data_IF_075125600814
#
_entry.id   IF_075125600814
#
_cell.length_a   1.000
_cell.length_b   1.000
_cell.length_c   1.000
_cell.angle_alpha   90.00
_cell.angle_beta   90.00
_cell.angle_gamma   90.00
#
_symmetry.space_group_name_H-M   'P 1'
#
loop_
_entity.id
_entity.type
_entity.pdbx_description
1 polymer ?
#
# COMPACT_ATOMS: atom_id res chain seq x y z
N UNK A 1 -26.46 31.15 22.86
CA UNK A 1 -26.88 30.95 21.17
C UNK A 1 -26.04 30.45 20.55
N UNK A 2 -25.94 28.70 20.78
CA UNK A 2 -25.20 27.79 19.80
C UNK A 2 -25.36 27.46 18.38
N UNK A 3 -24.08 28.44 17.40
CA UNK A 3 -24.00 28.54 16.13
C UNK A 3 -24.37 26.85 15.47
N UNK A 4 -25.15 25.98 15.45
CA UNK A 4 -24.74 24.70 14.54
C UNK A 4 -24.55 24.82 13.11
N UNK A 5 -23.39 24.80 13.05
CA UNK A 5 -22.89 25.08 11.52
C UNK A 5 -23.24 23.44 10.90
N UNK A 6 -23.93 23.27 9.50
CA UNK A 6 -24.04 22.06 8.97
C UNK A 6 -22.76 21.20 8.88
N UNK A 7 -22.48 19.86 8.77
CA UNK A 7 -21.40 19.10 7.64
C UNK A 7 -21.01 19.51 6.65
N UNK A 8 -21.98 20.32 5.88
CA UNK A 8 -22.10 20.67 4.07
C UNK A 8 -20.84 22.59 4.79
N UNK A 9 -21.42 22.79 5.86
CA UNK A 9 -20.34 24.15 6.47
C UNK A 9 -18.83 23.87 6.32
N UNK A 10 -18.80 22.66 7.42
CA UNK A 10 -17.47 22.29 7.61
C UNK A 10 -16.66 22.04 6.62
N UNK A 11 -17.32 21.22 5.34
CA UNK A 11 -16.79 20.77 4.44
C UNK A 11 -16.55 22.06 3.51
N UNK A 12 -17.15 22.87 3.39
CA UNK A 12 -16.90 24.33 2.33
C UNK A 12 -15.71 24.78 2.98
N UNK A 13 -15.39 25.11 4.84
CA UNK A 13 -14.39 25.67 5.18
C UNK A 13 -13.50 25.55 5.46
N UNK A 14 -13.22 23.73 5.21
CA UNK A 14 -11.67 22.85 4.95
C UNK A 14 -11.56 22.83 3.32
N UNK A 15 -11.93 23.57 2.20
CA UNK A 15 -11.66 23.39 0.96
C UNK A 15 -11.06 24.79 0.25
N UNK A 16 -11.17 26.21 1.68
CA UNK A 16 -10.11 27.20 1.08
C UNK A 16 -8.55 26.69 1.31
N UNK A 17 -7.97 26.22 0.89
CA UNK A 17 -6.61 26.45 0.68
C UNK A 17 -6.18 25.50 -0.65
N UNK A 18 -6.47 25.84 -1.67
CA UNK A 18 -5.97 26.01 -3.57
C UNK A 18 -4.60 25.34 -2.89
N UNK A 19 -3.81 24.42 -3.24
CA UNK A 19 -2.24 24.47 -3.12
C UNK A 19 -1.84 25.31 -4.38
N UNK A 20 -0.81 26.16 -4.00
CA UNK A 20 -0.09 27.34 -4.97
C UNK A 20 0.57 26.14 -5.84
N UNK A 21 -0.09 26.38 -7.28
CA UNK A 21 0.61 25.80 -8.75
C UNK A 21 2.01 25.89 -8.45
N UNK A 22 3.05 24.94 -8.49
CA UNK A 22 4.20 25.13 -8.58
C UNK A 22 4.53 26.19 -10.22
N UNK A 23 5.10 27.55 -10.05
CA UNK A 23 5.43 28.43 -11.09
C UNK A 23 5.99 27.74 -11.99
N UNK A 24 5.78 28.14 -13.61
CA UNK A 24 6.50 27.28 -14.82
C UNK A 24 8.11 27.32 -14.87
N UNK A 25 8.64 28.21 -13.95
CA UNK A 25 9.97 28.42 -13.73
C UNK A 25 10.69 26.89 -12.96
N UNK A 26 9.91 27.22 -11.96
CA UNK A 26 10.15 25.82 -11.12
C UNK A 26 10.18 24.86 -11.93
N UNK A 27 8.87 24.37 -12.11
CA UNK A 27 8.72 22.98 -13.59
C UNK A 27 10.56 23.18 -14.36
N UNK A 28 10.77 24.23 -14.84
CA UNK A 28 11.67 23.96 -16.00
C UNK A 28 13.16 23.54 -15.08
N UNK A 29 13.35 24.40 -13.90
CA UNK A 29 14.18 23.59 -13.09
C UNK A 29 14.43 22.40 -12.85
N UNK A 30 13.88 22.12 -12.82
CA UNK A 30 13.46 20.32 -12.08
C UNK A 30 13.96 19.49 -13.20
N UNK A 31 13.19 20.11 -14.30
CA UNK A 31 13.06 18.88 -15.63
C UNK A 31 14.34 19.11 -16.06
N UNK A 32 15.25 20.27 -15.72
CA UNK A 32 16.59 20.76 -16.42
C UNK A 32 18.14 20.14 -15.04
N UNK A 33 17.27 19.60 -13.80
CA UNK A 33 18.29 18.83 -12.97
C UNK A 33 18.46 17.51 -13.63
N UNK A 34 17.09 16.51 -13.37
CA UNK A 34 16.19 15.53 -13.80
C UNK A 34 17.41 15.07 -15.53
N UNK A 35 17.41 15.90 -16.64
CA UNK A 35 18.12 15.26 -17.94
C UNK A 35 19.42 15.71 -17.83
N UNK A 36 19.79 15.98 -17.00
CA UNK A 36 21.16 16.60 -16.45
C UNK A 36 21.81 15.35 -15.70
N UNK A 37 21.43 14.82 -15.00
CA UNK A 37 22.01 13.45 -14.35
C UNK A 37 21.24 12.24 -15.47
N UNK A 38 20.80 12.28 -16.24
CA UNK A 38 20.31 11.13 -16.99
C UNK A 38 21.84 11.64 -18.17
N UNK A 39 22.14 12.22 -18.43
CA UNK A 39 23.39 11.96 -19.44
C UNK A 39 24.81 12.14 -18.92
N UNK A 40 24.86 12.18 -17.66
CA UNK A 40 25.95 11.72 -16.75
C UNK A 40 26.02 10.10 -16.46
N UNK A 41 24.66 9.50 -16.48
CA UNK A 41 24.64 7.97 -16.43
C UNK A 41 25.09 7.09 -17.23
N UNK A 42 24.97 8.11 -18.69
CA UNK A 42 25.37 7.52 -20.48
C UNK A 42 26.83 7.39 -20.65
N UNK A 43 27.50 7.84 -19.75
CA UNK A 43 29.67 8.11 -19.70
C UNK A 43 29.68 7.09 -19.38
N UNK A 44 29.21 6.74 -18.30
CA UNK A 44 29.80 5.64 -17.33
C UNK A 44 29.20 4.29 -17.54
N UNK A 45 28.46 3.98 -18.64
CA UNK A 45 28.05 2.64 -18.97
C UNK A 45 29.17 2.11 -20.69
N UNK A 46 29.99 2.94 -21.25
CA UNK A 46 30.59 2.48 -22.37
C UNK A 46 31.94 2.36 -22.17
N UNK A 47 32.63 2.28 -21.19
CA UNK A 47 34.07 1.58 -20.70
C UNK A 47 33.94 0.26 -20.34
N UNK A 48 33.22 -0.42 -20.35
CA UNK A 48 32.90 -1.61 -19.08
C UNK A 48 33.20 -2.98 -19.91
N UNK A 49 33.03 -3.12 -20.86
CA UNK A 49 32.95 -4.64 -21.69
C UNK A 49 34.04 -4.54 -22.46
N UNK A 50 35.13 -5.15 -22.47
CA UNK A 50 35.98 -6.31 -23.07
C UNK A 50 36.51 -7.45 -22.69
N UNK A 51 36.04 -8.30 -23.31
CA UNK A 51 36.72 -9.61 -23.16
C UNK A 51 35.79 -10.61 -21.95
N UNK A 52 35.49 -11.51 -21.57
CA UNK A 52 36.61 -13.10 -22.22
C UNK A 52 35.10 -14.14 -22.39
N UNK A 53 35.17 -14.76 -23.24
CA UNK A 53 34.86 -16.02 -23.74
C UNK A 53 35.48 -16.86 -23.55
N UNK A 54 35.22 -18.59 -22.77
CA UNK A 54 35.42 -19.42 -22.41
C UNK A 54 34.21 -20.69 -22.18
N UNK A 55 34.45 -21.46 -23.19
CA UNK A 55 33.63 -22.96 -22.98
C UNK A 55 33.58 -24.16 -22.12
N UNK A 56 32.64 -24.98 -21.55
CA UNK A 56 32.92 -26.07 -21.45
C UNK A 56 32.52 -26.70 -20.14
N UNK A 57 31.59 -27.63 -20.57
CA UNK A 57 30.42 -28.90 -19.88
C UNK A 57 32.07 -29.81 -19.00
N UNK A 58 31.37 -30.29 -18.21
CA UNK A 58 30.85 -31.84 -17.47
C UNK A 58 31.09 -32.10 -16.15
N UNK A 59 29.87 -33.14 -15.36
CA UNK A 59 29.98 -33.92 -14.98
C UNK A 59 29.15 -33.90 -13.49
N UNK A 60 27.80 -33.89 -13.32
CA UNK A 60 26.92 -35.19 -12.92
C UNK A 60 27.50 -35.34 -11.17
N UNK A 61 26.20 -35.32 -10.06
CA UNK A 61 25.93 -36.32 -9.44
C UNK A 61 24.91 -36.13 -8.78
N UNK A 62 23.40 -37.21 -8.80
CA UNK A 62 21.87 -36.63 -8.73
C UNK A 62 22.21 -37.21 -6.84
N UNK A 63 20.50 -36.65 -6.56
CA UNK A 63 19.98 -37.30 -5.22
C UNK A 63 18.55 -37.02 -5.63
N UNK A 64 17.64 -37.26 -6.76
CA UNK A 64 16.48 -37.79 -6.56
C UNK A 64 15.46 -37.63 -5.49
N UNK A 65 14.54 -37.10 -5.83
CA UNK A 65 13.45 -37.37 -5.14
C UNK A 65 12.19 -36.92 -6.83
N UNK A 66 11.86 -37.59 -7.24
CA UNK A 66 11.10 -37.73 -8.60
C UNK A 66 9.45 -37.37 -7.96
N UNK A 67 8.36 -36.83 -9.51
CA UNK A 67 7.30 -36.03 -9.51
C UNK A 67 6.33 -36.17 -8.33
N UNK A 68 5.67 -35.27 -7.47
CA UNK A 68 4.31 -35.17 -7.17
C UNK A 68 3.69 -33.85 -8.28
N UNK A 69 2.68 -34.73 -8.39
CA UNK A 69 1.65 -34.21 -8.93
C UNK A 69 0.98 -33.68 -7.74
N UNK A 70 1.32 -32.44 -7.71
CA UNK A 70 0.51 -31.60 -7.28
C UNK A 70 -0.76 -31.05 -8.16
N UNK A 71 -2.44 -32.05 -8.19
CA UNK A 71 -3.05 -31.31 -8.59
C UNK A 71 -3.63 -30.15 -7.38
N UNK A 72 -3.14 -29.16 -7.24
CA UNK A 72 -3.79 -28.44 -6.40
C UNK A 72 -5.00 -27.60 -6.47
N UNK A 73 -6.25 -28.64 -5.96
CA UNK A 73 -7.18 -28.54 -5.45
C UNK A 73 -6.83 -27.34 -4.43
N UNK A 74 -7.17 -26.31 -4.89
CA UNK A 74 -7.29 -24.96 -3.45
C UNK A 74 -8.94 -25.42 -3.15
N UNK A 75 -8.67 -25.55 -1.88
CA UNK A 75 -10.18 -25.37 -1.61
C UNK A 75 -11.17 -24.39 -1.78
N UNK A 76 -12.09 -23.92 -2.07
CA UNK A 76 -12.97 -23.43 -2.45
C UNK A 76 -12.58 -21.67 -1.93
N UNK A 77 -11.96 -20.50 -1.99
CA UNK A 77 -11.90 -19.67 -0.96
C UNK A 77 -13.79 -19.72 0.10
N UNK A 78 -13.40 -20.07 0.82
CA UNK A 78 -14.85 -20.46 1.91
C UNK A 78 -15.47 -18.78 1.48
N UNK A 79 -16.71 -19.48 1.36
CA UNK A 79 -17.79 -18.47 1.03
C UNK A 79 -17.17 -17.35 2.37
N UNK A 80 -16.94 -16.17 2.03
CA UNK A 80 -17.07 -14.93 3.08
C UNK A 80 -18.24 -14.62 3.78
N UNK A 81 -18.34 -14.82 4.98
CA UNK A 81 -19.44 -14.83 5.55
C UNK A 81 -20.47 -13.76 5.29
N UNK A 82 -21.91 -14.43 5.38
CA UNK A 82 -22.99 -13.14 4.45
C UNK A 82 -23.32 -12.39 5.83
N UNK A 83 -22.93 -12.60 7.00
CA UNK A 83 -23.75 -12.56 8.29
C UNK A 83 -22.73 -11.80 9.15
N UNK A 84 -22.96 -11.09 9.87
CA UNK A 84 -21.95 -10.90 11.34
C UNK A 84 -22.06 -11.84 12.34
N UNK A 85 -20.67 -12.23 12.68
CA UNK A 85 -20.54 -13.00 13.31
C UNK A 85 -20.84 -13.01 14.86
N UNK A 86 -20.99 -13.78 15.97
CA UNK A 86 -21.33 -13.33 17.33
C UNK A 86 -20.45 -12.75 17.96
N UNK A 87 -19.06 -12.34 17.46
CA UNK A 87 -18.35 -11.57 17.90
C UNK A 87 -17.90 -10.07 17.55
N UNK A 88 -18.50 -10.08 16.26
CA UNK A 88 -18.82 -8.99 15.52
C UNK A 88 -19.97 -8.32 15.75
N UNK A 89 -21.65 -9.02 16.35
CA UNK A 89 -22.28 -8.34 16.90
C UNK A 89 -22.36 -8.02 17.97
N UNK A 90 -21.28 -8.37 18.84
CA UNK A 90 -20.99 -7.81 20.65
C UNK A 90 -20.13 -6.92 19.88
N UNK A 91 -19.24 -6.91 19.00
CA UNK A 91 -17.87 -5.83 19.33
C UNK A 91 -19.18 -4.14 18.75
N UNK A 92 -20.26 -4.29 17.90
CA UNK A 92 -20.78 -3.38 17.49
C UNK A 92 -21.46 -3.10 18.85
N UNK A 93 -22.34 -3.70 19.59
CA UNK A 93 -23.16 -3.37 20.52
C UNK A 93 -22.04 -2.58 21.45
N UNK A 94 -20.99 -3.58 21.96
CA UNK A 94 -20.64 -2.87 23.39
C UNK A 94 -19.51 -1.92 23.20
N UNK A 95 -18.82 -1.89 22.14
CA UNK A 95 -17.59 -0.84 22.19
C UNK A 95 -17.68 0.25 21.17
N UNK A 96 -17.49 1.05 22.21
CA UNK A 96 -18.32 2.26 21.64
C UNK A 96 -17.11 3.11 20.60
N UNK A 97 -17.81 3.90 19.13
CA UNK A 97 -17.44 4.16 17.96
C UNK A 97 -17.63 3.11 17.06
N UNK A 98 -17.81 1.97 17.43
CA UNK A 98 -18.21 0.74 16.05
C UNK A 98 -18.82 0.81 15.23
N UNK A 99 -18.49 1.00 14.12
CA UNK A 99 -19.71 1.03 13.06
C UNK A 99 -19.91 -0.52 12.24
N UNK A 100 -20.77 -0.87 11.16
CA UNK A 100 -21.23 -1.74 10.61
C UNK A 100 -20.62 -1.18 9.42
N UNK A 101 -19.82 -1.82 8.28
CA UNK A 101 -19.37 -1.70 7.17
C UNK A 101 -19.51 -2.78 6.08
N UNK A 102 -19.98 -3.75 6.41
CA UNK A 102 -20.79 -4.68 5.02
C UNK A 102 -21.85 -5.70 6.33
N UNK A 103 -22.16 -6.12 5.18
CA UNK A 103 -23.16 -7.44 5.75
C UNK A 103 -22.59 -8.24 6.99
N UNK A 104 -20.72 -7.95 7.32
CA UNK A 104 -20.41 -9.17 8.08
C UNK A 104 -19.08 -8.44 8.67
N UNK A 105 -18.73 -7.15 8.39
CA UNK A 105 -17.53 -6.65 8.69
C UNK A 105 -18.43 -5.45 10.01
N UNK A 106 -17.51 -5.27 11.08
CA UNK A 106 -17.42 -3.75 11.97
C UNK A 106 -16.15 -3.48 12.07
N UNK A 107 -16.11 -2.02 11.76
CA UNK A 107 -14.99 -1.46 12.50
C UNK A 107 -15.07 -0.93 13.50
N UNK A 108 -14.15 -0.89 14.16
CA UNK A 108 -13.98 -0.39 15.90
C UNK A 108 -12.82 0.60 16.07
N UNK A 109 -12.87 1.52 16.53
CA UNK A 109 -11.84 2.27 16.75
C UNK A 109 -10.61 1.66 17.88
N UNK A 110 -9.43 1.65 17.18
CA UNK A 110 -8.17 1.44 18.04
C UNK A 110 -8.38 2.45 19.85
N UNK A 111 -8.15 1.12 20.66
CA UNK A 111 -8.27 2.26 21.99
C UNK A 111 -7.12 3.29 22.50
N UNK A 112 -7.57 4.11 23.10
CA UNK A 112 -6.26 5.32 22.96
C UNK A 112 -4.93 4.79 23.74
N UNK A 113 -3.54 5.01 23.23
CA UNK A 113 -2.60 4.46 23.44
C UNK A 113 -2.22 3.02 22.73
N UNK A 114 -3.14 2.61 22.79
CA UNK A 114 -2.67 1.06 21.59
C UNK A 114 -1.92 1.17 20.64
N UNK A 115 -1.27 0.70 20.76
CA UNK A 115 0.19 0.53 19.99
C UNK A 115 0.27 -1.25 19.60
N UNK A 116 0.08 -1.31 17.91
CA UNK A 116 0.25 -2.64 17.41
C UNK A 116 1.60 -3.22 17.65
N UNK A 117 1.70 -4.78 17.97
CA UNK A 117 2.81 -5.59 18.34
C UNK A 117 3.35 -6.46 17.75
N UNK A 118 2.78 -6.43 16.13
CA UNK A 118 3.62 -7.91 15.55
C UNK A 118 4.61 -7.61 15.24
N UNK A 119 5.54 -7.31 15.19
CA UNK A 119 7.20 -7.16 14.89
C UNK A 119 7.37 -6.57 13.85
N UNK A 120 6.49 -6.24 12.91
CA UNK A 120 6.44 -5.89 11.64
C UNK A 120 6.92 -4.57 11.12
N UNK A 121 6.81 -3.58 12.85
CA UNK A 121 6.04 -2.19 12.72
C UNK A 121 7.23 -1.85 13.34
N UNK A 122 8.02 -0.64 12.35
CA UNK A 122 9.06 -0.31 12.60
C UNK A 122 9.01 1.19 12.74
N UNK A 123 9.21 2.05 13.64
CA UNK A 123 9.32 3.45 13.96
C UNK A 123 10.21 3.75 13.40
N UNK A 124 10.04 4.59 12.53
CA UNK A 124 10.51 5.70 11.14
C UNK A 124 11.06 7.27 12.04
N UNK A 125 12.20 7.56 12.10
CA UNK A 125 12.91 8.34 12.46
C UNK A 125 12.46 9.63 11.63
N UNK A 126 11.96 11.08 12.38
CA UNK A 126 11.91 12.10 11.53
C UNK A 126 13.32 12.27 10.69
N UNK A 127 14.21 11.94 10.71
CA UNK A 127 15.46 12.62 9.78
C UNK A 127 15.31 11.47 8.88
N UNK A 128 14.85 9.97 8.45
CA UNK A 128 14.55 9.25 7.83
C UNK A 128 13.77 9.75 6.99
N UNK A 129 12.74 10.60 6.98
CA UNK A 129 11.64 11.22 6.03
C UNK A 129 12.38 12.06 5.13
N UNK A 130 12.71 11.81 3.73
CA UNK A 130 12.74 12.77 2.86
C UNK A 130 11.54 13.60 2.44
N UNK A 131 10.98 12.98 2.34
CA UNK A 131 9.04 13.22 1.65
C UNK A 131 7.61 13.21 2.01
N UNK A 132 7.50 14.03 2.40
CA UNK A 132 6.00 13.24 3.52
C UNK A 132 6.17 13.90 4.60
N UNK A 133 4.81 13.37 5.44
CA UNK A 133 4.08 12.19 4.60
C UNK A 133 2.81 13.23 4.28
N UNK A 134 2.40 12.60 3.28
CA UNK A 134 0.86 12.72 2.52
C UNK A 134 0.05 11.77 3.32
N UNK A 135 -1.07 12.69 3.05
CA UNK A 135 -2.66 11.98 3.44
C UNK A 135 -3.22 11.19 2.09
N UNK A 136 -3.66 10.11 2.59
CA UNK A 136 -4.02 9.16 1.31
C UNK A 136 -6.11 9.57 1.32
N UNK A 137 -5.95 10.21 2.17
CA UNK A 137 -7.62 10.23 2.65
C UNK A 137 -8.14 8.69 3.19
N UNK A 138 -7.17 7.68 3.75
CA UNK A 138 -7.61 6.68 4.30
C UNK A 138 -6.75 6.23 6.01
N UNK A 139 -7.12 5.36 5.91
CA UNK A 139 -6.71 5.06 7.54
C UNK A 139 -6.34 3.20 7.07
N UNK A 140 -5.27 3.42 8.63
CA UNK A 140 -4.69 2.20 8.62
C UNK A 140 -5.80 0.84 9.23
N UNK A 141 -6.00 -0.22 8.91
CA UNK A 141 -7.12 -0.89 9.08
C UNK A 141 -6.59 -2.68 9.80
N UNK A 142 -6.55 -3.05 10.36
CA UNK A 142 -5.84 -4.48 10.84
C UNK A 142 -6.81 -5.25 11.97
N UNK A 143 -6.81 -6.27 12.04
CA UNK A 143 -6.75 -7.10 13.13
C UNK A 143 -7.05 -7.31 14.80
N UNK A 144 -7.27 -7.40 15.55
CA UNK A 144 -7.43 -7.18 17.17
C UNK A 144 -6.02 -7.61 17.40
N UNK A 145 -5.43 -8.86 16.96
CA UNK A 145 -4.62 -9.27 17.96
C UNK A 145 -3.22 -9.08 17.28
N UNK A 146 -3.08 -7.90 15.98
CA UNK A 146 -1.90 -7.14 15.96
C UNK A 146 -2.00 -6.26 17.08
N UNK A 147 -2.35 -5.78 18.45
CA UNK A 147 -1.86 -4.75 19.73
C UNK A 147 -1.91 -6.02 20.76
N UNK A 148 -1.66 -5.59 21.79
CA UNK A 148 -1.69 -6.68 23.40
C UNK A 148 -2.68 -6.78 23.90
N UNK A 149 -3.06 -8.11 23.98
CA UNK A 149 -4.07 -8.35 24.59
C UNK A 149 -4.98 -7.74 26.07
N UNK A 150 -3.66 -6.66 26.39
CA UNK A 150 -4.64 -5.95 27.08
C UNK A 150 -5.46 -4.60 27.18
N UNK A 151 -5.35 -4.42 25.20
CA UNK A 151 -5.65 -3.38 24.99
C UNK A 151 -7.25 -3.08 24.55
N UNK A 152 -7.66 -4.71 24.41
CA UNK A 152 -8.85 -4.77 24.58
C UNK A 152 -9.90 -5.50 25.42
N UNK A 153 -10.46 -6.06 25.51
CA UNK A 153 -11.53 -6.14 26.27
C UNK A 153 -11.51 -8.18 26.21
N UNK A 154 -11.23 -8.95 27.04
CA UNK A 154 -10.28 -10.39 26.75
C UNK A 154 -11.18 -11.04 26.08
N UNK A 155 -12.78 -10.83 26.08
CA UNK A 155 -13.41 -11.91 25.26
C UNK A 155 -13.61 -10.94 23.47
N UNK A 156 -13.18 -10.00 23.49
CA UNK A 156 -12.55 -9.75 21.98
C UNK A 156 -11.35 -10.14 21.54
N UNK A 157 -10.42 -10.12 22.28
CA UNK A 157 -8.90 -10.50 22.19
C UNK A 157 -9.45 -12.07 21.81
N UNK A 158 -9.52 -12.46 22.73
CA UNK A 158 -9.51 -13.79 23.26
C UNK A 158 -10.11 -14.93 21.48
N UNK A 159 -11.28 -13.88 21.57
CA UNK A 159 -11.82 -14.79 20.68
C UNK A 159 -11.50 -14.46 18.75
N UNK A 160 -11.11 -13.10 18.95
CA UNK A 160 -10.45 -13.56 17.53
C UNK A 160 -9.16 -14.11 17.63
N UNK A 161 -8.66 -14.59 18.52
CA UNK A 161 -7.35 -15.22 18.98
C UNK A 161 -7.61 -16.82 18.39
N UNK A 162 -8.64 -17.25 19.03
CA UNK A 162 -9.45 -18.20 18.70
C UNK A 162 -9.73 -18.82 17.38
N UNK A 163 -10.54 -17.79 16.77
CA UNK A 163 -10.80 -17.55 15.14
C UNK A 163 -9.67 -17.61 14.51
N UNK A 164 -8.47 -17.11 14.47
CA UNK A 164 -7.14 -16.78 13.83
C UNK A 164 -6.61 -18.46 13.83
N UNK A 165 -6.36 -19.21 15.31
CA UNK A 165 -5.84 -20.32 15.29
C UNK A 165 -6.81 -21.51 14.84
N UNK A 166 -8.05 -21.68 15.09
CA UNK A 166 -8.84 -22.53 14.89
C UNK A 166 -9.43 -22.64 13.81
N UNK A 167 -9.91 -21.74 12.96
CA UNK A 167 -10.64 -21.31 12.15
C UNK A 167 -9.65 -20.52 10.83
N UNK A 168 -8.81 -20.20 10.76
CA UNK A 168 -7.96 -19.46 9.46
C UNK A 168 -6.55 -20.24 9.85
N UNK A 169 -6.74 -21.12 10.48
CA UNK A 169 -5.33 -21.70 11.02
C UNK A 169 -4.99 -22.90 10.56
N UNK A 170 -3.64 -22.76 9.64
CA UNK A 170 -3.22 -24.61 9.31
C UNK A 170 -2.93 -24.97 9.73
N UNK A 171 -2.51 -26.52 10.11
CA UNK A 171 -1.16 -27.12 11.13
C UNK A 171 0.00 -26.93 10.10
N UNK A 172 0.02 -26.52 8.78
CA UNK A 172 1.44 -26.81 8.19
C UNK A 172 2.04 -25.34 8.63
N UNK A 173 0.99 -24.47 8.50
CA UNK A 173 1.52 -22.78 8.14
C UNK A 173 1.33 -21.87 8.97
N UNK A 174 0.72 -22.28 10.03
CA UNK A 174 0.93 -21.72 11.26
C UNK A 174 -0.72 -20.90 10.91
N UNK A 175 -1.06 -19.81 11.78
CA UNK A 175 -2.26 -19.10 11.77
C UNK A 175 -1.78 -17.42 11.76
N UNK A 176 -2.57 -16.65 10.92
CA UNK A 176 -2.43 -15.40 10.71
C UNK A 176 -3.30 -14.48 12.08
N UNK A 177 -1.78 -13.95 12.49
CA UNK A 177 -2.14 -12.74 13.45
C UNK A 177 -2.49 -11.13 12.55
N UNK A 178 -3.25 -10.71 13.32
CA UNK A 178 -3.84 -9.32 13.14
C UNK A 178 -5.14 -9.62 11.89
N UNK A 179 -5.73 -10.93 11.55
CA UNK A 179 -6.34 -11.21 10.44
C UNK A 179 -7.83 -10.20 10.54
N UNK A 180 -8.49 -10.07 9.25
CA UNK A 180 -9.51 -8.96 9.74
C UNK A 180 -10.86 -9.91 9.09
N UNK A 181 -10.87 -11.27 8.98
CA UNK A 181 -11.18 -12.08 8.02
C UNK A 181 -12.57 -12.99 9.20
N UNK A 182 -12.02 -12.37 10.66
CA UNK A 182 -13.59 -12.73 11.89
C UNK A 182 -14.54 -11.71 11.40
N UNK A 183 -14.31 -10.79 10.80
CA UNK A 183 -15.14 -9.51 10.59
C UNK A 183 -15.49 -8.65 11.80
N UNK A 184 -14.09 -8.58 12.52
CA UNK A 184 -13.75 -7.60 12.91
C UNK A 184 -12.67 -6.15 12.73
N UNK A 185 -12.72 -5.56 12.30
CA UNK A 185 -11.91 -4.42 11.50
C UNK A 185 -11.24 -3.54 13.06
N UNK A 186 -9.59 -3.13 13.23
CA UNK A 186 -9.59 -2.00 14.02
C UNK A 186 -9.35 -0.85 13.54
N UNK A 187 -9.99 0.38 13.40
CA UNK A 187 -9.60 1.65 12.54
C UNK A 187 -8.10 1.93 13.49
N UNK A 188 -6.96 2.21 13.01
CA UNK A 188 -5.94 2.17 13.90
C UNK A 188 -4.90 3.34 13.76
N UNK A 189 -5.93 4.41 13.19
CA UNK A 189 -5.22 5.84 12.65
C UNK A 189 -5.01 5.95 11.72
N UNK A 190 -4.57 6.84 10.84
CA UNK A 190 -4.89 8.04 9.50
C UNK A 190 -3.70 7.02 8.63
N UNK A 191 -3.65 6.38 7.53
CA UNK A 191 -2.65 6.06 6.83
C UNK A 191 -1.98 6.57 5.40
N UNK A 192 -0.69 7.45 5.65
CA UNK A 192 -0.38 8.46 4.41
C UNK A 192 1.09 7.50 3.76
N UNK A 193 1.56 8.53 2.66
CA UNK A 193 2.44 7.82 1.91
C UNK A 193 3.84 8.91 2.16
N UNK A 194 4.82 8.16 2.58
CA UNK A 194 6.33 9.23 2.64
C UNK A 194 7.20 8.35 1.71
N UNK A 195 8.23 9.25 1.45
CA UNK A 195 9.70 8.79 0.99
C UNK A 195 10.73 8.37 1.89
N UNK A 196 10.75 7.22 2.54
CA UNK A 196 11.74 6.76 3.60
C UNK A 196 12.92 6.66 3.65
N UNK A 197 13.91 7.11 3.66
CA UNK A 197 15.64 6.69 3.60
C UNK A 197 15.87 5.38 4.34
N UNK A 198 16.65 4.65 3.53
CA UNK A 198 17.14 3.02 3.89
C UNK A 198 17.68 3.33 5.31
N UNK A 199 17.02 2.56 6.34
CA UNK A 199 17.64 2.28 7.56
C UNK A 199 18.77 1.29 7.46
N UNK A 200 20.08 1.62 8.21
CA UNK A 200 20.91 0.26 8.67
C UNK A 200 20.47 -0.80 9.19
N UNK A 201 19.76 0.02 10.11
CA UNK A 201 19.03 -1.38 10.73
C UNK A 201 17.75 -2.23 10.68
N UNK A 202 17.17 -1.97 9.39
CA UNK A 202 16.73 -2.41 8.45
C UNK A 202 17.24 -3.40 7.02
N UNK A 203 18.78 -3.16 7.39
CA UNK A 203 19.56 -3.99 6.33
C UNK A 203 19.81 -2.99 4.79
N UNK A 204 19.12 -1.47 4.99
CA UNK A 204 19.64 -0.87 3.98
C UNK A 204 21.04 -0.69 3.47
N UNK A 205 21.10 0.12 2.39
CA UNK A 205 22.62 1.13 2.45
C UNK A 205 22.08 2.66 2.69
N UNK A 206 22.42 3.42 3.81
CA UNK A 206 22.00 4.73 3.51
C UNK A 206 22.66 5.54 2.44
N UNK A 207 22.82 5.22 1.03
CA UNK A 207 23.84 5.90 0.25
C UNK A 207 23.02 5.09 -1.30
N UNK A 208 21.65 5.00 -0.70
CA UNK A 208 20.65 4.46 -1.54
C UNK A 208 19.24 5.60 -1.71
N UNK A 209 18.55 5.57 -2.55
CA UNK A 209 17.93 6.57 -2.57
C UNK A 209 16.50 6.35 -1.85
N UNK A 210 15.67 7.30 -1.13
CA UNK A 210 14.32 7.07 -0.29
C UNK A 210 13.87 6.00 -1.16
N UNK A 211 12.59 5.27 -0.44
CA UNK A 211 11.52 4.09 -0.99
C UNK A 211 10.24 4.79 -0.96
N UNK A 212 9.62 5.09 -1.72
CA UNK A 212 8.21 5.10 -1.15
C UNK A 212 7.12 3.96 -0.40
N UNK A 213 6.93 4.30 0.77
CA UNK A 213 6.69 3.33 1.84
C UNK A 213 4.61 3.99 2.49
N UNK A 214 4.14 3.15 2.96
CA UNK A 214 2.79 3.18 3.77
C UNK A 214 3.65 3.25 5.24
N UNK A 215 2.76 4.79 5.70
CA UNK A 215 3.43 4.71 7.08
C UNK A 215 1.89 5.27 8.08
N UNK A 216 2.18 5.18 9.22
CA UNK A 216 1.33 5.47 10.05
C UNK A 216 1.40 6.17 11.29
N UNK A 217 0.26 6.53 12.57
CA UNK A 217 0.97 7.36 13.80
C UNK A 217 0.78 8.74 13.39
N UNK A 218 0.85 9.65 14.24
CA UNK A 218 1.33 11.14 14.34
C UNK A 218 2.61 11.73 13.60
N UNK A 219 2.89 12.97 13.25
CA UNK A 219 4.14 13.37 13.25
C UNK A 219 5.09 13.59 14.26
N UNK A 220 6.08 12.96 13.72
CA UNK A 220 6.73 12.54 15.33
C UNK A 220 7.38 10.88 15.60
N UNK A 221 6.32 10.24 15.14
CA UNK A 221 5.78 9.03 15.72
C UNK A 221 5.12 8.09 14.98
N UNK A 222 6.11 8.18 13.56
CA UNK A 222 5.51 7.68 11.99
C UNK A 222 5.99 6.01 12.52
N UNK A 223 4.81 4.78 11.83
CA UNK A 223 5.56 3.53 11.66
C UNK A 223 5.14 3.31 10.48
N UNK A 224 6.32 2.84 10.12
CA UNK A 224 6.32 1.56 9.01
C UNK A 224 5.37 0.71 8.60
N UNK A 225 4.40 0.45 7.98
CA UNK A 225 3.19 -0.51 7.84
C UNK A 225 4.20 -1.47 5.91
N UNK A 226 4.37 -0.73 5.40
CA UNK A 226 4.97 -1.87 3.90
C UNK A 226 5.70 -0.83 3.24
N UNK A 227 6.11 -1.17 2.62
CA UNK A 227 7.02 -0.57 1.59
C UNK A 227 6.31 -0.82 0.11
N UNK A 228 6.90 -0.16 -1.38
CA UNK A 228 6.60 -0.29 -2.46
C UNK A 228 7.54 -0.69 -2.97
N UNK A 229 7.86 -2.47 -2.74
CA UNK A 229 9.15 -2.64 -2.64
C UNK A 229 9.42 -3.99 -3.02
N UNK A 230 9.06 -3.80 -4.88
CA UNK A 230 10.14 -4.74 -5.53
C UNK A 230 11.29 -3.86 -6.07
N UNK A 231 11.57 -5.00 -6.44
CA UNK A 231 13.14 -4.26 -6.71
C UNK A 231 13.01 -3.36 -8.30
N UNK A 232 12.09 -3.60 -8.53
CA UNK A 232 11.60 -2.78 -10.16
C UNK A 232 10.97 -1.49 -9.72
N UNK A 233 10.04 -1.98 -8.82
CA UNK A 233 8.74 -0.31 -8.28
C UNK A 233 8.56 1.09 -9.64
N UNK A 234 10.55 1.56 -9.16
CA UNK A 234 10.67 2.75 -9.73
C UNK A 234 12.37 2.38 -11.01
N UNK A 235 12.54 0.93 -11.07
CA UNK A 235 13.72 0.72 -12.24
C UNK A 235 13.37 1.66 -12.90
N UNK A 236 14.33 2.04 -14.05
CA UNK A 236 14.37 2.49 -15.27
C UNK A 236 14.19 1.43 -16.48
N UNK A 237 12.88 1.64 -17.05
CA UNK A 237 12.41 0.65 -17.95
C UNK A 237 11.47 -0.35 -17.88
N UNK A 238 10.99 -0.55 -16.04
CA UNK A 238 10.41 -1.10 -15.84
C UNK A 238 8.64 -1.24 -15.93
N UNK A 239 7.73 -1.70 -16.23
CA UNK A 239 6.39 -1.18 -16.44
C UNK A 239 6.14 -0.71 -15.19
N UNK A 240 4.52 -0.16 -15.30
CA UNK A 240 3.99 0.29 -14.33
C UNK A 240 3.50 -0.26 -13.00
N UNK A 241 3.80 -0.09 -11.76
CA UNK A 241 3.35 -1.21 -10.71
C UNK A 241 2.33 -0.49 -9.52
N UNK A 242 1.49 -1.64 -9.57
CA UNK A 242 0.22 -0.83 -8.78
C UNK A 242 0.42 -1.54 -7.18
N UNK A 243 -0.09 -0.86 -6.14
CA UNK A 243 0.02 -1.48 -5.15
C UNK A 243 -1.51 -1.04 -4.11
N UNK A 244 -2.11 -1.87 -3.66
CA UNK A 244 -3.19 -1.36 -2.74
C UNK A 244 -3.36 -1.95 -1.39
N UNK A 245 -4.72 -0.82 -1.13
CA UNK A 245 -4.79 -1.08 0.39
C UNK A 245 -6.43 -0.85 0.52
N UNK A 246 -7.28 -1.58 1.49
CA UNK A 246 -8.45 -1.95 1.37
C UNK A 246 -8.68 -0.22 2.48
N UNK A 247 -9.72 0.41 2.10
CA UNK A 247 -10.25 1.18 3.12
C UNK A 247 -11.46 1.49 3.14
N UNK A 248 -11.88 1.53 4.46
CA UNK A 248 -13.34 1.84 5.17
C UNK A 248 -13.94 3.72 5.24
N UNK A 249 -13.33 4.23 4.60
CA UNK A 249 -13.81 6.11 4.93
C UNK A 249 -14.29 6.03 4.10
N UNK A 250 -15.71 6.45 5.01
CA UNK A 250 -16.74 6.15 4.23
C UNK A 250 -17.81 5.88 4.19
N UNK A 251 -17.60 4.47 5.18
CA UNK A 251 -18.65 3.26 5.37
C UNK A 251 -19.24 2.43 4.75
N UNK A 252 -18.15 1.95 3.69
CA UNK A 252 -18.29 0.72 2.81
C UNK A 252 -16.82 0.60 2.47
N UNK A 253 -16.39 -0.73 2.21
CA UNK A 253 -15.22 -1.22 1.43
C UNK A 253 -14.94 -0.31 0.24
N UNK A 254 -13.66 0.32 0.17
CA UNK A 254 -12.89 0.44 -1.37
C UNK A 254 -11.86 0.25 -1.13
N UNK A 255 -10.96 0.64 -2.65
CA UNK A 255 -9.96 0.04 -1.99
C UNK A 255 -8.44 1.84 -2.48
N UNK A 256 -7.71 2.00 -1.81
CA UNK A 256 -6.89 2.77 -2.27
C UNK A 256 -5.95 2.22 -3.27
N UNK A 257 -5.71 2.98 -4.45
CA UNK A 257 -4.48 2.26 -5.21
C UNK A 257 -3.18 3.41 -5.23
N UNK A 258 -2.29 2.60 -4.91
CA UNK A 258 -1.11 3.16 -5.31
C UNK A 258 -0.14 3.09 -5.85
N UNK A 259 0.49 3.59 -7.28
CA UNK A 259 0.92 3.40 -8.20
C UNK A 259 3.00 4.46 -8.27
N UNK A 260 3.48 3.73 -9.03
CA UNK A 260 4.65 4.46 -9.57
C UNK A 260 4.83 4.19 -11.48
N UNK A 261 5.52 5.47 -11.58
CA UNK A 261 6.03 5.02 -13.05
C UNK A 261 7.49 5.63 -13.01
N UNK A 262 8.10 5.31 -14.03
CA UNK A 262 9.77 5.79 -14.16
C UNK A 262 9.55 7.04 -14.59
N UNK A 263 10.35 8.24 -14.26
CA UNK A 263 10.21 9.70 -15.44
C UNK A 263 9.15 10.13 -14.75
N UNK A 264 9.32 11.59 -15.05
CA UNK A 264 8.47 12.59 -14.99
C UNK A 264 7.47 13.36 -16.01
N UNK A 265 7.18 12.21 -17.05
CA UNK A 265 6.37 12.27 -18.44
C UNK A 265 5.15 12.31 -18.22
N UNK A 266 4.31 11.87 -16.98
CA UNK A 266 3.29 11.39 -16.26
C UNK A 266 2.65 12.82 -15.93
N UNK A 267 1.36 13.30 -16.20
CA UNK A 267 0.87 14.10 -15.97
C UNK A 267 -0.74 14.45 -15.45
N UNK A 268 -1.06 12.88 -15.70
CA UNK A 268 -2.56 12.75 -15.44
C UNK A 268 -2.64 10.96 -15.49
N UNK A 269 -3.04 10.41 -14.20
CA UNK A 269 -3.41 9.08 -14.44
C UNK A 269 -4.89 8.57 -13.82
N UNK A 270 -5.60 8.03 -14.88
CA UNK A 270 -7.11 7.72 -15.19
C UNK A 270 -7.37 5.98 -14.25
N UNK A 271 -7.65 5.88 -13.01
CA UNK A 271 -8.00 4.67 -12.11
C UNK A 271 -9.31 4.15 -12.90
N UNK A 272 -9.17 3.07 -13.78
CA UNK A 272 -10.33 2.51 -14.68
C UNK A 272 -10.55 1.32 -13.89
N UNK A 273 -12.72 1.26 -12.75
CA UNK A 273 -12.75 0.11 -12.15
C UNK A 273 -13.45 -0.91 -13.34
N UNK A 274 -13.32 -1.90 -12.83
CA UNK A 274 -13.97 -3.10 -13.35
C UNK A 274 -15.71 -3.12 -14.25
N UNK A 275 -15.98 -1.78 -13.46
CA UNK A 275 -17.44 -1.83 -14.22
C UNK A 275 -17.26 -0.52 -15.32
N UNK A 276 -16.30 0.22 -15.22
CA UNK A 276 -16.04 1.15 -16.24
C UNK A 276 -15.91 2.67 -15.97
N UNK A 277 -16.11 2.29 -14.35
CA UNK A 277 -15.75 4.07 -14.06
C UNK A 277 -14.60 4.33 -13.96
N UNK A 278 -14.50 5.64 -13.94
CA UNK A 278 -12.85 6.04 -14.10
C UNK A 278 -12.92 7.11 -12.67
N UNK A 279 -12.12 6.78 -11.92
CA UNK A 279 -10.96 7.92 -10.94
C UNK A 279 -9.87 8.64 -11.45
N UNK A 280 -9.88 10.04 -11.56
CA UNK A 280 -8.60 10.46 -11.71
C UNK A 280 -7.70 10.64 -10.40
N UNK A 281 -6.62 10.12 -10.84
CA UNK A 281 -5.70 9.93 -9.44
C UNK A 281 -4.84 11.38 -9.18
N UNK A 282 -4.57 11.41 -7.65
CA UNK A 282 -3.10 12.64 -7.51
C UNK A 282 -1.83 12.14 -8.02
N UNK A 283 -1.38 13.24 -9.22
CA UNK A 283 -0.35 12.65 -9.09
C UNK A 283 1.27 13.89 -8.55
N UNK A 284 1.69 12.99 -8.23
CA UNK A 284 3.19 13.45 -8.01
C UNK A 284 4.47 13.58 -9.04
N UNK A 285 4.41 14.04 -9.84
CA UNK A 285 5.95 14.11 -10.57
C UNK A 285 7.20 14.91 -9.94
N UNK A 286 8.53 14.00 -9.98
CA UNK A 286 9.64 13.68 -9.62
C UNK A 286 9.93 14.74 -8.07
N UNK A 287 8.90 15.04 -7.32
CA UNK A 287 9.16 15.81 -6.04
C UNK A 287 8.95 14.72 -5.06
N UNK A 288 7.76 13.62 -5.16
CA UNK A 288 8.01 12.74 -4.28
C UNK A 288 8.49 11.85 -3.58
N UNK A 289 8.98 10.59 -5.02
CA UNK A 289 10.59 10.31 -5.72
C UNK A 289 10.80 11.24 -6.18
N UNK A 290 12.84 11.53 -5.88
CA UNK A 290 13.21 12.20 -7.31
C UNK A 290 13.36 11.56 -8.85
N UNK A 291 12.75 12.24 -9.39
CA UNK A 291 13.29 11.72 -10.35
C UNK A 291 12.24 11.32 -11.03
N UNK A 292 10.74 10.38 -10.18
CA UNK A 292 9.89 9.27 -10.63
C UNK A 292 8.84 9.89 -10.49
N UNK A 293 7.66 9.60 -10.76
CA UNK A 293 6.34 9.39 -10.95
C UNK A 293 5.48 8.86 -9.35
N UNK A 294 4.98 9.63 -8.75
CA UNK A 294 3.95 8.43 -8.05
C UNK A 294 2.33 9.16 -7.67
N UNK A 295 1.22 7.59 -7.85
CA UNK A 295 0.33 8.84 -7.93
C UNK A 295 -0.80 8.03 -7.01
N UNK A 296 -1.96 8.38 -6.63
CA UNK A 296 -2.42 7.58 -5.96
C UNK A 296 -4.54 7.56 -5.55
N UNK A 297 -5.07 6.92 -5.74
CA UNK A 297 -6.44 7.10 -5.65
C UNK A 297 -7.12 6.37 -5.33
N UNK A 298 -8.48 6.56 -4.58
CA UNK A 298 -9.41 5.51 -4.28
C UNK A 298 -10.66 5.29 -5.12
N UNK A 299 -10.91 3.81 -5.46
CA UNK A 299 -11.74 3.18 -6.40
C UNK A 299 -12.45 2.29 -5.25
N UNK A 300 -13.53 2.48 -6.01
CA UNK A 300 -14.90 1.82 -5.51
C UNK A 300 -14.98 0.41 -6.50
N UNK A 301 -14.91 -0.84 -5.49
CA UNK A 301 -14.57 -1.85 -5.83
C UNK A 301 -13.21 -2.48 -6.40
N UNK A 302 -13.40 -3.05 -7.54
CA UNK A 302 -12.03 -3.37 -8.02
C UNK A 302 -11.51 -2.95 -8.97
N UNK A 303 -10.27 -2.49 -9.71
CA UNK A 303 -9.52 -1.70 -10.49
C UNK A 303 -9.58 -2.75 -11.73
N UNK A 304 -9.74 -2.30 -12.48
CA UNK A 304 -9.27 -2.86 -13.99
C UNK A 304 -7.90 -2.61 -14.74
N UNK A 305 -7.71 -1.68 -14.57
CA UNK A 305 -6.23 -0.77 -15.43
C UNK A 305 -6.39 0.37 -14.71
N UNK A 306 -4.74 1.14 -14.95
CA UNK A 306 -4.69 2.37 -14.60
C UNK A 306 -4.18 3.05 -16.02
N UNK A 307 -4.02 4.01 -16.17
CA UNK A 307 -3.50 4.69 -17.74
C UNK A 307 -3.09 6.16 -17.33
N UNK A 308 -1.45 6.07 -17.56
CA UNK A 308 -0.78 7.14 -17.76
C UNK A 308 -0.73 8.09 -18.87
N UNK A 309 -0.78 9.24 -18.72
CA UNK A 309 -0.92 10.22 -20.05
C UNK A 309 0.13 11.51 -19.74
N UNK A 310 0.64 11.99 -20.65
CA UNK A 310 1.78 13.10 -20.44
C UNK A 310 0.43 14.80 -20.92
N UNK A 311 1.25 15.48 -20.66
CA UNK A 311 0.86 16.61 -20.17
C UNK A 311 -0.10 17.41 -21.80
N UNK A 312 0.50 16.45 -22.80
CA UNK A 312 -1.06 16.94 -24.07
C UNK A 312 -1.66 15.62 -24.43
N UNK A 313 -1.91 14.88 -23.22
CA UNK A 313 -2.72 13.86 -23.08
C UNK A 313 -2.69 12.46 -23.43
N UNK A 314 -1.60 12.51 -24.36
CA UNK A 314 -1.36 11.07 -24.83
C UNK A 314 -0.50 9.74 -23.94
N UNK A 315 -1.61 9.24 -24.56
CA UNK A 315 -1.26 7.71 -23.59
C UNK A 315 0.54 7.44 -23.01
N UNK A 316 1.06 7.25 -22.45
CA UNK A 316 2.11 6.61 -21.89
C UNK A 316 2.25 5.32 -21.79
N UNK A 317 1.59 4.88 -21.11
CA UNK A 317 0.56 3.43 -20.77
C UNK A 317 -0.14 3.55 -20.47
N UNK A 318 -0.40 1.97 -20.65
CA UNK A 318 -1.81 1.26 -20.39
C UNK A 318 -1.86 -0.20 -19.32
N UNK A 319 -1.72 0.01 -18.07
CA UNK A 319 -1.65 -1.30 -17.44
C UNK A 319 -2.51 -1.87 -16.75
N UNK A 320 -2.84 -3.31 -17.59
CA UNK A 320 -4.24 -3.76 -16.91
C UNK A 320 -3.55 -4.58 -15.54
N UNK A 321 -4.33 -4.64 -14.87
CA UNK A 321 -4.84 -5.23 -13.48
C UNK A 321 -4.63 -6.80 -13.74
N UNK A 322 -3.53 -7.00 -13.23
CA UNK A 322 -4.15 -9.27 -13.33
C UNK A 322 -4.71 -9.34 -12.35
N UNK A 323 -5.48 -10.42 -12.49
CA UNK A 323 -6.00 -11.27 -11.07
C UNK A 323 -5.01 -11.91 -10.71
N UNK A 324 -5.08 -11.80 -9.63
CA UNK A 324 -4.28 -12.62 -8.78
C UNK A 324 -4.04 -14.47 -9.07
N UNK A 325 -3.26 -15.09 -9.75
CA UNK A 325 -3.23 -16.36 -9.67
C UNK A 325 -1.82 -16.74 -9.91
N UNK A 326 -1.57 -17.66 -9.47
CA UNK A 326 -0.29 -18.47 -8.97
C UNK A 326 -0.09 -19.17 -11.00
N UNK A 327 1.30 -18.44 -11.14
CA UNK A 327 2.39 -17.74 -10.24
C UNK A 327 2.73 -16.42 -10.19
N UNK A 328 1.74 -15.77 -10.59
CA UNK A 328 1.75 -14.04 -10.69
C UNK A 328 1.97 -13.57 -9.42
N UNK A 329 2.95 -13.09 -8.67
CA UNK A 329 3.10 -12.26 -7.51
C UNK A 329 2.20 -11.36 -7.19
N UNK A 330 1.50 -11.12 -6.22
CA UNK A 330 0.39 -10.51 -5.76
C UNK A 330 0.28 -9.37 -4.89
N UNK A 331 2.06 -9.02 -4.68
CA UNK A 331 2.52 -8.14 -4.03
C UNK A 331 2.26 -6.72 -5.05
N UNK A 332 2.23 -7.28 -6.48
CA UNK A 332 2.43 -6.21 -7.39
C UNK A 332 1.60 -6.80 -8.95
N UNK A 333 0.65 -5.30 -8.79
CA UNK A 333 -0.78 -5.14 -9.72
C UNK A 333 -0.42 -4.85 -11.46
#
# INVERSE_FOLDING_TARGET
>A
MNDVRTVDQLERALRSGEPELLQPDRLTEIRTRGRRRQRGRLVAVVVGTAAVVVAATVGFAAVTGGPTDRTDDSPPIASKPHELSALAKRALAEIPGAVQVSSWQVVIPAPEDARATNGSEMDIPDDHVEFGPVDLGTRWYTGVTTFRQQDFPAWLYDGTSDYEQHVLGSPQDGYPVGSMDGGVIVDAGPMRLACVSPLREWGGDESDPCFPAMVSGPDGDLQYRWGMGTDDFLQPGSDLELFDTETYAGGTARTVWVGGADGTDVATVDLVATDGTTVSAHVETGTFVTGETIFWGTVDGQLAKAVTRDADGAVIEEHDVKPCSDPVDCEVR
#
